data_IF_002564920289
#
_entry.id   IF_002564920289
#
_cell.length_a   1.000
_cell.length_b   1.000
_cell.length_c   1.000
_cell.angle_alpha   90.00
_cell.angle_beta   90.00
_cell.angle_gamma   90.00
#
_symmetry.space_group_name_H-M   'P 1'
#
loop_
_entity.id
_entity.type
_entity.pdbx_description
1 polymer ?
#
# COMPACT_ATOMS: atom_id res chain seq x y z
N UNK A 1 39.34 18.15 -34.13
CA UNK A 1 38.43 17.53 -34.32
C UNK A 1 38.43 16.29 -33.11
N UNK A 2 39.12 15.86 -33.15
CA UNK A 2 39.15 14.26 -32.18
C UNK A 2 39.13 14.52 -30.80
N UNK A 3 39.06 15.82 -30.09
CA UNK A 3 38.88 16.00 -28.88
C UNK A 3 37.89 16.56 -29.06
N UNK A 4 36.89 17.30 -30.07
CA UNK A 4 35.81 17.54 -29.72
C UNK A 4 34.71 16.64 -30.19
N UNK A 5 35.26 15.78 -30.75
CA UNK A 5 34.06 14.32 -31.16
C UNK A 5 34.52 13.96 -29.29
N UNK A 6 35.44 13.36 -29.08
CA UNK A 6 35.65 12.89 -27.62
C UNK A 6 34.75 13.28 -26.37
N UNK A 7 34.86 15.06 -26.13
CA UNK A 7 34.35 16.11 -25.05
C UNK A 7 32.38 15.81 -25.46
N UNK A 8 32.17 15.45 -27.09
CA UNK A 8 30.94 15.49 -27.17
C UNK A 8 30.63 14.07 -27.15
N UNK A 9 31.17 12.77 -26.71
CA UNK A 9 31.01 11.40 -26.66
C UNK A 9 30.80 11.46 -25.35
N UNK A 10 31.78 11.94 -24.62
CA UNK A 10 31.61 12.00 -22.57
C UNK A 10 29.43 12.66 -22.39
N UNK A 11 29.89 13.57 -23.07
CA UNK A 11 28.41 14.57 -22.48
C UNK A 11 27.00 13.22 -23.14
N UNK A 12 27.34 12.83 -24.41
CA UNK A 12 26.38 11.65 -24.62
C UNK A 12 26.21 10.37 -23.59
N UNK A 13 27.63 10.32 -23.01
CA UNK A 13 27.35 9.33 -21.92
C UNK A 13 26.92 9.82 -20.95
N UNK A 14 27.68 10.54 -19.96
CA UNK A 14 26.84 11.40 -18.76
C UNK A 14 25.20 11.46 -19.25
N UNK A 15 24.80 12.52 -20.27
CA UNK A 15 23.82 12.68 -20.15
C UNK A 15 22.82 11.13 -20.22
N UNK A 16 22.91 10.58 -20.71
CA UNK A 16 22.26 8.64 -21.05
C UNK A 16 22.18 7.89 -19.84
N UNK A 17 23.52 8.50 -19.11
CA UNK A 17 23.62 7.28 -17.61
C UNK A 17 22.56 8.06 -16.63
N UNK A 18 22.77 9.67 -16.48
CA UNK A 18 21.20 10.30 -15.67
C UNK A 18 20.38 9.78 -15.95
N UNK A 19 20.01 10.34 -17.48
CA UNK A 19 18.58 9.56 -17.32
C UNK A 19 17.84 8.32 -17.21
N UNK A 20 19.20 7.29 -17.37
CA UNK A 20 18.92 5.87 -16.82
C UNK A 20 18.83 5.98 -15.24
N UNK A 21 19.56 6.95 -14.73
CA UNK A 21 19.59 6.92 -12.84
C UNK A 21 18.24 7.66 -12.42
N UNK A 22 17.72 8.79 -13.16
CA UNK A 22 16.74 9.15 -12.60
C UNK A 22 15.26 8.19 -12.81
N UNK A 23 15.04 7.78 -13.94
CA UNK A 23 14.18 6.66 -14.20
C UNK A 23 14.16 5.78 -13.24
N UNK A 24 15.29 4.99 -12.63
CA UNK A 24 15.60 4.06 -11.87
C UNK A 24 15.09 4.85 -10.74
N UNK A 25 15.31 5.96 -10.03
CA UNK A 25 14.37 6.45 -8.94
C UNK A 25 13.17 6.87 -8.74
N UNK A 26 12.98 7.30 -10.10
CA UNK A 26 11.91 7.50 -10.47
C UNK A 26 10.45 6.14 -10.29
N UNK A 27 11.08 5.02 -10.62
CA UNK A 27 10.25 3.86 -10.38
C UNK A 27 10.55 3.16 -8.64
N UNK A 28 11.61 3.65 -8.17
CA UNK A 28 11.73 3.25 -6.70
C UNK A 28 10.47 4.25 -6.25
N UNK A 29 11.01 5.07 -5.91
CA UNK A 29 10.23 6.42 -5.63
C UNK A 29 8.67 5.99 -5.33
N UNK A 30 7.90 5.34 -6.95
CA UNK A 30 6.71 5.00 -6.93
C UNK A 30 6.08 3.86 -6.23
N UNK A 31 7.07 2.85 -6.36
CA UNK A 31 6.71 1.68 -5.23
C UNK A 31 6.58 2.10 -4.03
N UNK A 32 7.78 2.83 -3.17
CA UNK A 32 7.73 3.17 -2.01
C UNK A 32 6.41 4.11 -1.85
N UNK A 33 5.82 4.74 -2.79
CA UNK A 33 4.73 5.74 -2.42
C UNK A 33 3.77 4.94 -2.82
N UNK A 34 3.47 4.13 -3.34
CA UNK A 34 2.47 2.74 -3.28
C UNK A 34 2.20 2.29 -2.10
N UNK A 35 3.21 2.01 -1.95
CA UNK A 35 3.39 1.05 -0.22
C UNK A 35 2.97 1.99 0.74
N UNK A 36 3.70 3.02 0.53
CA UNK A 36 3.19 4.11 1.90
C UNK A 36 1.44 3.66 2.20
N UNK A 37 0.85 4.63 0.82
CA UNK A 37 -0.42 4.98 0.23
C UNK A 37 -1.58 3.50 0.96
N UNK A 38 -1.03 2.64 0.51
CA UNK A 38 -1.82 1.09 1.18
C UNK A 38 -1.64 1.05 2.69
N UNK A 39 -0.55 1.16 2.84
CA UNK A 39 -0.42 0.83 4.42
C UNK A 39 -0.91 1.99 5.62
N UNK A 40 -0.70 3.60 5.22
CA UNK A 40 -1.84 4.46 5.54
C UNK A 40 -3.28 4.25 5.34
N UNK A 41 -3.64 4.09 4.27
CA UNK A 41 -5.12 3.58 4.12
C UNK A 41 -5.54 2.73 4.84
N UNK A 42 -4.91 1.21 4.37
CA UNK A 42 -5.65 0.52 5.29
C UNK A 42 -5.90 0.82 7.07
N UNK A 43 -4.77 1.40 7.65
CA UNK A 43 -4.73 1.73 8.82
C UNK A 43 -5.24 2.59 9.04
N UNK A 44 -6.08 3.98 8.54
CA UNK A 44 -7.09 4.83 9.10
C UNK A 44 -8.50 3.97 9.02
N UNK A 45 -8.76 3.28 7.95
CA UNK A 45 -9.66 2.37 7.45
C UNK A 45 -10.39 1.48 8.00
N UNK A 46 -9.11 0.63 8.79
CA UNK A 46 -9.47 -0.34 9.51
C UNK A 46 -9.56 0.35 11.04
N UNK A 47 -8.78 0.68 11.51
CA UNK A 47 -9.20 1.96 12.79
C UNK A 47 -10.46 2.55 12.76
N UNK A 48 -11.51 2.82 11.46
CA UNK A 48 -12.49 3.58 11.33
C UNK A 48 -13.78 2.81 11.37
N UNK A 49 -13.40 1.28 11.13
CA UNK A 49 -14.27 0.47 10.66
C UNK A 49 -14.09 -0.59 11.32
N UNK A 50 -13.92 -0.39 12.86
CA UNK A 50 -14.10 -1.39 14.10
C UNK A 50 -14.94 -0.43 15.06
N UNK A 51 -15.86 -1.36 15.40
CA UNK A 51 -16.76 -0.62 16.48
C UNK A 51 -16.06 -0.56 17.79
N UNK A 52 -16.48 0.71 18.55
CA UNK A 52 -15.47 1.32 19.46
C UNK A 52 -15.94 0.04 20.57
N UNK A 53 -17.59 0.15 20.58
CA UNK A 53 -18.11 -0.96 21.47
C UNK A 53 -17.62 -2.39 21.30
N UNK A 54 -17.08 -3.14 21.15
CA UNK A 54 -16.32 -4.13 20.61
C UNK A 54 -15.17 -4.28 21.43
N UNK A 55 -14.55 -3.28 21.76
CA UNK A 55 -13.28 -3.10 22.41
C UNK A 55 -13.47 -2.88 24.13
N UNK A 56 -14.94 -3.35 24.26
CA UNK A 56 -15.22 -3.60 26.04
C UNK A 56 -14.98 -4.83 26.35
N UNK A 57 -15.27 -5.69 25.06
CA UNK A 57 -15.37 -7.23 25.36
C UNK A 57 -14.04 -7.80 25.20
N UNK A 58 -13.70 -8.38 26.49
CA UNK A 58 -12.31 -9.25 25.99
C UNK A 58 -12.16 -10.40 24.85
N UNK A 59 -11.13 -10.54 23.97
CA UNK A 59 -11.35 -11.23 22.38
C UNK A 59 -11.78 -10.87 21.21
N UNK A 60 -13.06 -9.99 21.75
CA UNK A 60 -13.47 -9.50 20.23
C UNK A 60 -13.13 -8.12 19.30
N UNK A 61 -12.58 -8.27 18.53
CA UNK A 61 -12.86 -7.16 17.40
C UNK A 61 -13.92 -7.14 16.42
N UNK A 62 -14.97 -6.56 16.41
CA UNK A 62 -15.94 -6.09 15.46
C UNK A 62 -15.85 -5.31 14.15
N UNK A 63 -15.62 -5.69 12.99
CA UNK A 63 -15.02 -5.21 12.24
C UNK A 63 -16.36 -5.21 10.88
N UNK A 64 -17.04 -4.34 10.65
CA UNK A 64 -17.62 -4.15 9.40
C UNK A 64 -17.12 -4.03 8.37
N UNK A 65 -16.75 -5.25 7.91
CA UNK A 65 -15.97 -5.79 6.45
C UNK A 65 -16.33 -4.86 5.71
N UNK A 66 -17.84 -5.01 4.99
CA UNK A 66 -18.23 -4.69 3.74
C UNK A 66 -17.98 -2.92 4.02
N UNK A 67 -18.19 -1.93 5.16
CA UNK A 67 -17.52 -0.52 5.11
C UNK A 67 -16.14 -0.76 4.77
N UNK A 68 -15.33 -1.25 5.41
CA UNK A 68 -14.06 -1.39 5.85
C UNK A 68 -13.67 -1.55 3.83
N UNK A 69 -14.27 -2.44 3.18
CA UNK A 69 -13.77 -2.51 2.19
C UNK A 69 -14.16 -1.54 0.84
N UNK A 70 -15.18 -1.23 1.03
CA UNK A 70 -15.50 -0.31 0.21
C UNK A 70 -14.99 1.06 0.50
N UNK A 71 -14.69 1.78 1.91
CA UNK A 71 -13.83 2.79 2.00
C UNK A 71 -12.53 2.63 1.48
N UNK A 72 -11.90 1.34 1.76
CA UNK A 72 -10.42 1.27 1.95
C UNK A 72 -10.24 1.07 0.02
N UNK A 73 -11.04 0.75 -0.56
CA UNK A 73 -10.70 0.72 -2.11
C UNK A 73 -11.18 2.15 -2.66
N UNK A 74 -11.87 2.93 -2.48
CA UNK A 74 -12.49 3.81 -2.60
C UNK A 74 -11.26 4.95 -2.26
N UNK A 75 -10.50 5.10 -1.27
CA UNK A 75 -9.58 5.78 -1.19
C UNK A 75 -8.46 4.93 -1.56
N UNK A 76 -7.96 4.09 -1.91
CA UNK A 76 -6.67 3.79 -2.56
C UNK A 76 -6.59 3.95 -3.95
N UNK A 77 -8.02 4.26 -4.39
CA UNK A 77 -8.08 4.41 -5.93
C UNK A 77 -8.07 6.29 -6.02
N UNK A 78 -8.34 7.05 -5.02
CA UNK A 78 -8.21 8.52 -5.07
C UNK A 78 -6.57 8.86 -5.12
N UNK A 79 -5.88 8.09 -3.57
CA UNK A 79 -4.62 8.45 -3.79
C UNK A 79 -3.69 8.09 -4.37
N UNK A 80 -4.02 6.93 -5.47
CA UNK A 80 -2.85 6.80 -6.66
C UNK A 80 -3.51 7.00 -7.80
N UNK A 81 -4.87 7.40 -7.77
CA UNK A 81 -5.35 8.25 -9.27
C UNK A 81 -4.03 8.82 -10.17
N UNK A 82 -3.02 9.46 -9.24
CA UNK A 82 -2.20 10.22 -9.74
C UNK A 82 -0.31 9.25 -10.53
N UNK A 83 -0.58 8.20 -9.68
CA UNK A 83 0.19 7.56 -10.04
C UNK A 83 0.24 6.63 -10.33
N UNK A 84 -0.92 5.55 -10.21
CA UNK A 84 -1.29 4.48 -11.04
C UNK A 84 -2.64 3.81 -10.84
N UNK A 85 -3.50 3.47 -11.04
CA UNK A 85 -4.80 3.17 -11.55
C UNK A 85 -4.35 1.37 -10.08
N UNK A 86 -5.28 1.15 -9.03
CA UNK A 86 -5.56 0.54 -8.47
C UNK A 86 -6.77 -0.97 -9.83
N UNK A 87 -5.76 -1.68 -10.27
CA UNK A 87 -6.58 -2.52 -10.87
C UNK A 87 -7.54 -3.78 -10.34
N UNK A 88 -6.80 -4.36 -9.27
CA UNK A 88 -7.18 -5.39 -8.16
C UNK A 88 -6.73 -5.00 -6.94
N UNK A 89 -7.99 -5.11 -5.95
CA UNK A 89 -7.92 -5.25 -4.18
C UNK A 89 -8.52 -6.70 -3.92
N UNK A 90 -7.92 -7.51 -3.11
CA UNK A 90 -8.29 -8.40 -2.28
C UNK A 90 -8.31 -8.53 -1.20
N UNK A 91 -9.00 -8.85 -0.27
CA UNK A 91 -9.33 -8.77 1.89
C UNK A 91 -8.73 -10.12 1.81
N UNK A 92 -8.52 -10.55 2.82
CA UNK A 92 -8.33 -12.00 3.55
C UNK A 92 -8.33 -11.42 5.17
N UNK A 93 -9.07 -12.01 5.95
CA UNK A 93 -9.57 -12.11 6.85
C UNK A 93 -8.73 -13.44 8.22
N UNK A 94 -8.34 -12.80 9.06
CA UNK A 94 -7.94 -13.74 10.31
C UNK A 94 -8.81 -13.52 11.51
N UNK A 95 -9.60 -14.48 11.62
CA UNK A 95 -10.93 -14.71 12.45
C UNK A 95 -10.23 -15.34 13.64
N UNK A 96 -10.98 -15.32 15.13
CA UNK A 96 -10.67 -15.63 16.29
C UNK A 96 -11.65 -17.04 15.99
N UNK A 97 -11.70 -17.89 17.17
CA UNK A 97 -13.04 -18.51 16.95
C UNK A 97 -14.38 -18.27 17.40
N UNK A 98 -13.93 -16.90 18.32
CA UNK A 98 -15.39 -16.29 18.47
C UNK A 98 -16.22 -15.49 17.38
N UNK A 99 -15.56 -15.54 16.32
CA UNK A 99 -15.86 -14.80 15.38
C UNK A 99 -15.19 -13.70 14.94
N UNK A 100 -14.50 -12.73 15.78
CA UNK A 100 -13.81 -11.72 15.98
C UNK A 100 -12.80 -11.43 14.95
N UNK A 101 -12.36 -10.38 14.58
CA UNK A 101 -11.03 -10.25 13.30
C UNK A 101 -10.24 -9.90 14.12
N UNK A 102 -9.19 -10.87 14.40
CA UNK A 102 -7.85 -10.82 14.27
C UNK A 102 -6.61 -9.53 13.56
N UNK A 103 -7.18 -10.06 12.43
CA UNK A 103 -6.08 -9.01 10.90
C UNK A 103 -6.65 -9.30 10.10
N UNK A 104 -6.31 -8.36 8.84
CA UNK A 104 -7.01 -8.09 7.80
C UNK A 104 -5.38 -7.95 7.00
N UNK A 105 -5.29 -8.28 6.03
CA UNK A 105 -4.63 -8.54 5.11
C UNK A 105 -5.33 -7.78 3.71
N UNK A 106 -4.81 -6.82 3.42
CA UNK A 106 -4.69 -6.82 2.12
C UNK A 106 -4.09 -6.59 0.88
N UNK A 107 -4.44 -6.83 -0.18
CA UNK A 107 -3.42 -7.33 -1.81
C UNK A 107 -4.10 -6.32 -2.85
N UNK A 108 -3.10 -5.38 -2.96
CA UNK A 108 -3.59 -4.91 -4.40
C UNK A 108 -2.60 -4.74 -5.69
N UNK A 109 -3.14 -4.91 -6.62
CA UNK A 109 -2.46 -4.91 -7.90
C UNK A 109 -2.44 -3.20 -8.59
N UNK A 110 -1.23 -3.03 -8.85
CA UNK A 110 -1.02 -1.77 -9.43
C UNK A 110 0.28 -1.84 -10.47
N UNK A 111 0.45 -1.59 -11.22
CA UNK A 111 1.22 -1.62 -12.52
C UNK A 111 1.25 -2.59 -13.09
N UNK A 112 0.43 -3.91 -12.90
CA UNK A 112 1.32 -5.02 -12.92
C UNK A 112 2.02 -5.85 -11.86
N UNK A 113 2.33 -5.24 -10.91
CA UNK A 113 2.61 -5.69 -9.79
C UNK A 113 1.77 -6.04 -8.31
N UNK A 114 2.25 -6.77 -7.31
CA UNK A 114 1.39 -7.02 -6.17
C UNK A 114 1.49 -6.26 -5.05
N UNK A 115 1.01 -5.30 -4.40
CA UNK A 115 1.40 -4.30 -3.02
C UNK A 115 0.42 -5.40 -2.06
N UNK A 116 0.81 -5.39 -0.77
CA UNK A 116 0.35 -6.48 0.52
C UNK A 116 0.54 -5.18 1.78
N UNK A 117 -0.39 -5.46 2.49
CA UNK A 117 -0.05 -5.01 4.13
C UNK A 117 -1.13 -5.94 5.00
N UNK A 118 -0.55 -6.00 6.04
CA UNK A 118 -1.56 -6.29 7.12
C UNK A 118 -1.53 -5.65 8.15
N UNK A 119 -3.10 -5.41 8.65
CA UNK A 119 -3.36 -4.81 9.83
C UNK A 119 -3.71 -5.50 11.34
N UNK A 120 -3.03 -5.76 11.97
CA UNK A 120 -3.41 -5.97 13.53
C UNK A 120 -4.39 -5.71 14.10
N UNK A 121 -5.53 -5.97 14.67
CA UNK A 121 -5.97 -5.34 15.15
C UNK A 121 -5.64 -5.56 16.95
N UNK A 122 -5.35 -4.78 17.54
CA UNK A 122 -4.76 -4.40 18.90
C UNK A 122 -6.62 -5.09 20.09
N UNK A 123 -5.97 -6.70 20.16
CA UNK A 123 -6.99 -7.66 20.77
C UNK A 123 -5.92 -7.68 22.51
N UNK A 124 -7.09 -7.29 23.61
CA UNK A 124 -7.12 -7.77 24.56
C UNK A 124 -7.07 -9.03 25.00
N UNK A 125 -5.78 -10.46 24.56
CA UNK A 125 -5.99 -11.64 24.65
C UNK A 125 -5.92 -12.16 26.51
N UNK A 126 -7.43 -12.67 26.61
CA UNK A 126 -7.22 -12.46 28.20
C UNK A 126 -6.73 -13.65 28.75
N UNK A 127 -6.24 -13.62 30.04
CA UNK A 127 -5.02 -14.37 30.36
C UNK A 127 -5.45 -15.84 30.83
#
# INVERSE_FOLDING_TARGET
MKDMLLILGILLFVCSFGIILVNYQREANNQDNIFLSLNETVKTTAAAAVDPASRVQEGEVFLDEKSFETETTKKLQRELASTQTAEEVRYTYLRENTGGVKAVRVKMKAGGKWYQTTYAFDIQEGL
#
